data_IF_661154768375
#
_entry.id   IF_661154768375
#
_cell.length_a   1.000
_cell.length_b   1.000
_cell.length_c   1.000
_cell.angle_alpha   90.00
_cell.angle_beta   90.00
_cell.angle_gamma   90.00
#
_symmetry.space_group_name_H-M   'P 1'
#
loop_
_entity.id
_entity.type
_entity.pdbx_description
1 polymer ?
#
# COMPACT_ATOMS: atom_id res chain seq x y z
N UNK A 1 16.06 0.74 12.95
CA UNK A 1 16.01 -0.25 13.54
C UNK A 1 14.30 -1.16 12.99
N UNK A 2 13.66 -0.31 12.32
CA UNK A 2 12.22 -1.33 12.35
C UNK A 2 12.41 -2.22 10.85
N UNK A 3 13.41 -1.71 10.14
CA UNK A 3 13.25 -2.26 9.09
C UNK A 3 14.05 -3.65 9.16
N UNK A 4 15.21 -3.00 9.95
CA UNK A 4 16.34 -4.90 10.15
C UNK A 4 15.51 -5.40 10.52
N UNK A 5 14.42 -5.69 11.81
CA UNK A 5 13.43 -6.09 12.66
C UNK A 5 12.53 -6.88 11.56
N UNK A 6 11.82 -5.35 10.96
CA UNK A 6 10.91 -6.49 10.08
C UNK A 6 11.83 -8.05 9.17
N UNK A 7 12.72 -7.65 8.97
CA UNK A 7 13.68 -8.17 7.67
C UNK A 7 14.04 -9.77 8.37
N UNK A 8 14.56 -9.06 9.53
CA UNK A 8 14.92 -10.61 10.51
C UNK A 8 13.47 -11.79 10.88
N UNK A 9 12.59 -11.12 11.25
CA UNK A 9 11.19 -12.24 11.18
C UNK A 9 10.21 -11.86 9.77
N UNK A 10 10.67 -11.51 8.70
CA UNK A 10 9.83 -11.54 7.92
C UNK A 10 9.28 -13.01 7.45
N UNK A 11 9.69 -14.38 7.55
CA UNK A 11 9.06 -15.43 7.38
C UNK A 11 7.98 -15.66 8.43
N UNK A 12 8.25 -15.25 9.69
CA UNK A 12 6.82 -15.07 10.68
C UNK A 12 6.15 -14.83 10.37
N UNK A 13 6.04 -13.11 10.01
CA UNK A 13 4.94 -11.96 9.98
C UNK A 13 4.68 -12.93 8.51
N UNK A 14 4.84 -13.10 7.63
CA UNK A 14 4.16 -13.74 6.52
C UNK A 14 3.23 -14.82 7.09
N UNK A 15 4.03 -16.09 7.54
CA UNK A 15 3.25 -17.32 8.11
C UNK A 15 1.74 -16.58 9.51
N UNK A 16 2.50 -15.79 10.10
CA UNK A 16 1.30 -15.15 10.98
C UNK A 16 -0.29 -14.60 10.25
N UNK A 17 0.63 -13.63 9.11
CA UNK A 17 -0.40 -12.82 8.70
C UNK A 17 -1.68 -13.91 7.64
N UNK A 18 -1.24 -15.50 7.28
CA UNK A 18 -2.15 -15.76 6.43
C UNK A 18 -2.25 -17.03 7.24
N UNK A 19 -1.85 -17.47 8.71
CA UNK A 19 -2.73 -18.37 9.70
C UNK A 19 -3.56 -17.76 10.63
N UNK A 20 -3.56 -16.33 10.84
CA UNK A 20 -4.03 -16.07 12.20
C UNK A 20 -5.59 -15.90 11.74
N UNK A 21 -5.87 -15.48 10.42
CA UNK A 21 -7.30 -15.49 9.75
C UNK A 21 -8.03 -16.88 10.09
N UNK A 22 -7.16 -17.66 10.18
CA UNK A 22 -7.65 -19.31 10.03
C UNK A 22 -8.10 -19.35 11.58
N UNK A 23 -7.46 -19.34 12.62
CA UNK A 23 -7.76 -19.15 13.71
C UNK A 23 -8.82 -18.17 14.42
N UNK A 24 -9.05 -17.03 13.55
CA UNK A 24 -9.88 -16.14 14.02
C UNK A 24 -11.33 -16.78 13.62
N UNK A 25 -11.14 -17.42 12.26
CA UNK A 25 -12.54 -17.73 11.90
C UNK A 25 -12.57 -19.48 12.42
N UNK A 26 -11.73 -19.92 13.24
CA UNK A 26 -12.23 -21.17 13.99
C UNK A 26 -13.06 -20.70 15.56
N UNK A 27 -12.63 -19.54 15.72
CA UNK A 27 -13.09 -19.21 17.25
C UNK A 27 -14.40 -18.81 17.29
N UNK A 28 -15.03 -17.79 16.16
CA UNK A 28 -16.21 -17.21 15.67
C UNK A 28 -16.97 -18.10 15.15
N UNK A 29 -16.70 -19.40 14.46
CA UNK A 29 -17.67 -19.71 14.02
C UNK A 29 -17.04 -22.36 13.66
N UNK A 30 -16.55 -22.71 12.75
CA UNK A 30 -16.28 -24.18 13.04
C UNK A 30 -15.12 -24.17 11.71
N UNK A 31 -14.54 -25.24 11.73
CA UNK A 31 -13.58 -25.21 10.70
C UNK A 31 -14.10 -24.82 9.25
N UNK A 32 -15.14 -24.71 8.72
CA UNK A 32 -15.62 -24.39 7.57
C UNK A 32 -15.36 -22.61 7.73
N UNK A 33 -15.54 -22.36 8.68
CA UNK A 33 -15.15 -20.75 8.55
C UNK A 33 -14.03 -20.57 8.85
N UNK A 34 -12.87 -21.44 9.48
CA UNK A 34 -11.63 -20.93 9.46
C UNK A 34 -11.17 -21.36 8.12
N UNK A 35 -11.41 -22.38 7.25
CA UNK A 35 -11.36 -22.12 6.31
C UNK A 35 -11.18 -21.17 5.20
N UNK A 36 -12.65 -20.55 5.51
CA UNK A 36 -13.16 -19.80 4.35
C UNK A 36 -12.34 -18.27 5.06
N UNK A 37 -12.39 -17.92 6.22
CA UNK A 37 -11.32 -16.87 6.42
C UNK A 37 -9.83 -16.99 6.39
N UNK A 38 -9.60 -17.84 6.17
CA UNK A 38 -7.66 -18.69 5.98
C UNK A 38 -8.28 -18.30 4.27
N UNK A 39 -8.80 -18.78 3.15
CA UNK A 39 -8.66 -18.12 1.82
C UNK A 39 -9.20 -16.80 1.57
N UNK A 40 -10.02 -16.25 2.57
CA UNK A 40 -10.58 -14.81 1.71
C UNK A 40 -9.52 -14.00 2.31
N UNK A 41 -9.40 -13.50 3.80
CA UNK A 41 -8.75 -12.80 4.66
C UNK A 41 -6.98 -13.52 4.53
N UNK A 42 -6.97 -14.32 4.64
CA UNK A 42 -5.08 -15.19 4.19
C UNK A 42 -5.15 -14.97 2.93
N UNK A 43 -5.08 -15.88 2.03
CA UNK A 43 -4.84 -16.10 0.66
C UNK A 43 -5.44 -15.37 -0.87
N UNK A 44 -6.34 -14.88 -0.19
CA UNK A 44 -7.30 -13.86 -1.14
C UNK A 44 -6.87 -12.32 -0.78
N UNK A 45 -6.54 -11.85 0.43
CA UNK A 45 -5.98 -10.81 0.42
C UNK A 45 -4.54 -10.04 0.38
N UNK A 46 -3.81 -11.28 0.48
CA UNK A 46 -2.38 -11.45 -0.35
C UNK A 46 -2.33 -11.71 -1.82
N UNK A 47 -3.28 -11.98 -2.39
CA UNK A 47 -3.27 -11.85 -3.68
C UNK A 47 -3.91 -10.72 -4.36
N UNK A 48 -5.22 -9.96 -3.57
CA UNK A 48 -5.22 -8.98 -3.96
C UNK A 48 -4.11 -7.60 -3.66
N UNK A 49 -3.30 -7.52 -2.82
CA UNK A 49 -2.34 -6.66 -2.25
C UNK A 49 -0.62 -7.02 -3.59
N UNK A 50 -0.68 -8.12 -3.64
CA UNK A 50 0.16 -8.72 -4.75
C UNK A 50 0.18 -8.00 -6.04
N UNK A 51 -1.19 -8.04 -6.21
CA UNK A 51 -1.71 -7.67 -7.88
C UNK A 51 -1.78 -6.06 -8.12
N UNK A 52 -2.21 -5.41 -7.00
CA UNK A 52 -1.98 -4.05 -6.80
C UNK A 52 -0.87 -3.60 -7.54
N UNK A 53 0.12 -4.04 -6.08
CA UNK A 53 1.52 -3.77 -6.78
C UNK A 53 2.08 -4.04 -8.17
N UNK A 54 2.05 -5.41 -8.66
CA UNK A 54 1.68 -5.08 -10.05
C UNK A 54 1.48 -3.98 -10.82
N UNK A 55 0.02 -4.17 -10.64
CA UNK A 55 -0.68 -2.90 -11.54
C UNK A 55 0.35 -1.57 -10.77
N UNK A 56 0.55 -1.50 -9.81
CA UNK A 56 1.64 -0.23 -10.04
C UNK A 56 2.48 0.05 -11.09
N UNK A 57 3.64 -1.56 -10.53
CA UNK A 57 4.94 -1.47 -11.42
C UNK A 57 4.77 -1.73 -13.14
N UNK A 58 3.29 -2.17 -13.63
CA UNK A 58 3.13 -2.07 -15.11
C UNK A 58 2.12 -0.81 -15.94
N UNK A 59 0.95 -0.94 -15.00
CA UNK A 59 -0.43 -0.22 -15.51
C UNK A 59 0.76 1.28 -15.70
N UNK A 60 1.11 1.76 -14.16
CA UNK A 60 1.48 2.89 -14.30
C UNK A 60 2.97 3.23 -15.23
N UNK A 61 3.74 2.11 -15.83
CA UNK A 61 4.44 2.43 -16.52
C UNK A 61 4.14 2.78 -18.52
N UNK A 62 3.25 2.48 -18.26
CA UNK A 62 2.04 2.35 -19.79
C UNK A 62 1.20 3.15 -19.85
N UNK A 63 -0.06 3.65 -19.25
CA UNK A 63 -0.97 4.51 -19.30
C UNK A 63 -0.80 5.53 -18.18
N UNK A 64 -1.24 6.85 -18.04
CA UNK A 64 -1.13 8.04 -17.62
C UNK A 64 -0.94 9.00 -18.13
N UNK A 65 -0.51 10.08 -17.32
CA UNK A 65 -0.31 11.27 -17.75
C UNK A 65 1.64 11.55 -16.86
N UNK A 66 2.12 12.15 -17.20
CA UNK A 66 3.72 12.31 -16.69
C UNK A 66 3.52 13.91 -16.79
N UNK A 67 3.15 14.82 -15.58
CA UNK A 67 2.83 16.25 -15.42
C UNK A 67 4.14 16.25 -14.49
N UNK A 68 4.94 15.18 -13.99
CA UNK A 68 5.84 16.05 -13.22
C UNK A 68 7.38 15.98 -13.64
N UNK A 69 8.03 14.50 -14.08
CA UNK A 69 9.21 14.66 -14.93
C UNK A 69 9.14 13.56 -15.51
N UNK A 70 9.85 13.28 -16.70
CA UNK A 70 10.32 12.25 -17.74
C UNK A 70 11.09 12.23 -17.69
N UNK A 71 11.97 11.60 -16.46
CA UNK A 71 12.88 10.99 -16.69
C UNK A 71 12.90 9.36 -17.00
N UNK A 72 11.79 8.94 -16.70
CA UNK A 72 11.46 7.22 -16.64
C UNK A 72 10.25 7.03 -17.27
N UNK A 73 9.54 6.38 -17.23
CA UNK A 73 8.32 5.24 -17.73
C UNK A 73 7.12 5.59 -17.04
N UNK A 74 7.20 6.13 -15.79
CA UNK A 74 6.47 6.06 -14.77
C UNK A 74 5.36 7.60 -14.91
N UNK A 75 3.98 7.08 -14.66
CA UNK A 75 2.70 7.87 -15.06
C UNK A 75 1.65 7.30 -13.98
N UNK A 76 1.02 9.01 -13.51
CA UNK A 76 0.13 9.33 -12.38
C UNK A 76 -1.20 9.30 -13.43
N UNK A 77 -1.62 7.58 -13.11
CA UNK A 77 -3.24 7.40 -12.36
C UNK A 77 -4.05 6.97 -11.66
N UNK A 78 -4.91 8.06 -12.04
CA UNK A 78 -6.06 8.61 -10.81
C UNK A 78 -6.76 6.96 -10.57
N UNK A 79 -7.36 6.63 -11.74
CA UNK A 79 -7.81 5.15 -11.18
C UNK A 79 -7.24 4.44 -10.35
N UNK A 80 -6.19 3.64 -10.83
CA UNK A 80 -4.83 3.30 -10.45
C UNK A 80 -4.91 3.71 -8.96
N UNK A 81 -4.39 4.67 -8.69
CA UNK A 81 -4.99 5.24 -6.95
C UNK A 81 -5.95 4.85 -6.35
N UNK A 82 -7.36 4.28 -6.73
CA UNK A 82 -8.72 3.80 -6.05
C UNK A 82 -7.89 2.46 -5.65
N UNK A 83 -7.46 1.84 -6.33
CA UNK A 83 -7.57 0.64 -6.01
C UNK A 83 -5.89 -0.11 -5.64
N UNK A 84 -5.40 0.84 -5.46
CA UNK A 84 -3.99 1.07 -4.71
C UNK A 84 -3.61 1.75 -3.63
N UNK A 85 -4.61 2.66 -3.25
CA UNK A 85 -4.59 3.65 -1.89
C UNK A 85 -3.47 4.49 -2.09
N UNK A 86 -3.88 5.03 -3.30
CA UNK A 86 -2.54 6.55 -3.71
C UNK A 86 -1.49 6.13 -4.66
N UNK A 87 -0.75 5.16 -4.46
CA UNK A 87 0.40 4.52 -5.18
C UNK A 87 0.06 5.00 -6.76
N UNK A 88 -1.10 5.01 -7.10
CA UNK A 88 -1.14 5.51 -8.78
C UNK A 88 -0.81 6.42 -9.54
N UNK A 89 -0.33 7.28 -8.32
CA UNK A 89 0.35 8.95 -8.66
C UNK A 89 1.77 8.43 -8.81
N UNK A 90 2.44 7.84 -9.38
CA UNK A 90 3.71 7.13 -9.72
C UNK A 90 4.53 7.65 -10.57
N UNK A 91 4.41 8.60 -10.91
CA UNK A 91 5.18 9.97 -11.98
C UNK A 91 5.69 10.97 -10.28
N UNK A 92 4.23 11.50 -9.88
CA UNK A 92 4.91 12.10 -8.37
C UNK A 92 5.79 11.70 -8.02
N UNK A 93 5.72 10.37 -7.51
CA UNK A 93 6.74 9.64 -6.57
C UNK A 93 8.08 9.56 -6.85
N UNK A 94 7.99 9.04 -8.42
CA UNK A 94 9.50 8.70 -8.86
C UNK A 94 9.88 10.70 -8.90
N UNK A 95 9.20 11.13 -8.90
CA UNK A 95 10.12 12.71 -9.35
C UNK A 95 10.40 13.12 -7.97
N UNK A 96 9.49 12.69 -6.83
CA UNK A 96 9.91 13.68 -5.55
C UNK A 96 9.31 12.18 -4.69
N UNK A 97 10.27 11.39 -4.61
CA UNK A 97 10.94 10.57 -3.95
C UNK A 97 10.66 10.62 -2.54
N UNK A 98 11.33 11.68 -1.77
CA UNK A 98 11.01 12.02 -0.56
C UNK A 98 9.93 12.55 0.12
N UNK A 99 9.09 13.13 -0.55
CA UNK A 99 7.35 13.24 -0.48
C UNK A 99 6.32 12.59 0.53
N UNK A 100 6.40 12.89 1.66
CA UNK A 100 5.93 11.83 2.25
C UNK A 100 3.60 11.34 1.45
N UNK A 101 3.43 12.39 0.58
CA UNK A 101 2.19 12.19 -0.25
C UNK A 101 2.87 11.51 -1.53
N UNK A 102 1.83 10.66 -1.88
CA UNK A 102 1.85 10.12 -3.73
C UNK A 102 0.98 10.91 -4.21
N UNK A 103 -0.26 11.43 -3.81
CA UNK A 103 -0.40 12.47 -4.71
C UNK A 103 -0.18 13.95 -4.28
N UNK A 104 -0.29 15.35 -4.90
CA UNK A 104 0.13 16.28 -4.56
C UNK A 104 -0.68 17.12 -3.67
N UNK A 105 -1.81 17.11 -4.53
CA UNK A 105 -3.08 17.86 -4.45
C UNK A 105 -3.77 17.31 -3.16
N UNK A 106 -4.79 18.25 -2.42
CA UNK A 106 -5.10 17.84 -1.36
C UNK A 106 -7.08 16.54 -2.11
N UNK A 107 -7.09 16.78 -2.79
CA UNK A 107 -8.15 16.08 -3.48
C UNK A 107 -7.96 14.60 -4.34
N UNK A 108 -6.69 14.80 -4.29
CA UNK A 108 -6.02 13.36 -4.92
C UNK A 108 -6.20 12.49 -4.09
N UNK A 109 -7.38 11.02 -4.62
CA UNK A 109 -7.20 10.43 -3.50
C UNK A 109 -5.75 9.67 -2.79
N UNK A 110 -5.60 9.50 -1.43
CA UNK A 110 -4.45 8.83 -1.68
C UNK A 110 -4.22 8.85 0.47
N UNK A 111 -4.97 7.74 0.52
CA UNK A 111 -5.58 7.15 1.91
C UNK A 111 -4.72 6.92 2.71
N UNK A 112 -2.91 6.75 2.12
CA UNK A 112 -1.74 6.67 2.97
C UNK A 112 -1.36 8.19 3.63
N UNK A 113 -1.32 8.94 2.78
CA UNK A 113 -1.21 10.45 2.87
C UNK A 113 -1.68 10.66 4.12
N UNK A 114 -3.10 10.42 4.02
CA UNK A 114 -4.53 10.90 5.26
C UNK A 114 -4.15 10.44 6.38
N UNK A 115 -3.65 8.92 6.46
CA UNK A 115 -2.76 8.07 7.70
C UNK A 115 -1.54 8.83 8.23
N UNK A 116 -1.09 9.22 7.29
CA UNK A 116 0.11 9.39 8.20
C UNK A 116 0.03 11.15 8.34
N UNK A 117 -0.56 11.95 7.67
CA UNK A 117 -0.78 13.10 8.73
C UNK A 117 -1.49 12.93 9.77
N UNK A 118 -2.57 12.16 9.91
CA UNK A 118 -3.37 11.98 10.78
C UNK A 118 -2.44 11.27 11.97
N UNK A 119 -1.48 10.36 11.89
CA UNK A 119 -0.34 10.62 12.83
C UNK A 119 0.11 11.16 13.36
N UNK A 120 0.37 12.29 12.27
CA UNK A 120 1.91 13.71 13.00
C UNK A 120 0.92 14.34 13.50
N UNK A 121 -0.78 14.77 13.41
CA UNK A 121 -1.50 14.95 14.89
C UNK A 121 -1.07 14.75 16.13
N UNK A 122 -0.95 13.48 16.07
CA UNK A 122 -0.64 13.04 17.30
C UNK A 122 0.56 12.20 18.10
N UNK A 123 1.01 13.15 17.14
CA UNK A 123 2.99 12.94 17.17
C UNK A 123 3.59 11.75 16.60
N UNK A 124 3.04 10.74 16.52
CA UNK A 124 3.36 9.56 15.97
C UNK A 124 3.93 9.13 14.84
N UNK A 125 4.05 10.64 13.99
CA UNK A 125 4.80 10.66 12.65
C UNK A 125 5.17 11.78 12.83
N UNK A 126 6.50 12.21 12.38
CA UNK A 126 7.30 13.63 12.58
C UNK A 126 8.03 14.15 11.41
N UNK A 127 8.61 15.15 10.99
CA UNK A 127 9.42 15.39 10.22
C UNK A 127 8.64 14.70 8.53
N UNK A 128 7.34 14.79 8.25
CA UNK A 128 6.91 14.89 7.28
C UNK A 128 7.78 15.85 6.07
N UNK A 129 8.09 15.42 5.06
CA UNK A 129 9.17 15.95 3.76
C UNK A 129 7.95 16.25 2.57
N UNK A 130 7.79 17.54 2.13
CA UNK A 130 7.13 17.69 1.30
C UNK A 130 7.52 18.66 -0.20
N UNK A 131 7.78 17.81 -1.44
CA UNK A 131 8.30 18.75 -2.37
C UNK A 131 7.51 19.67 -2.72
N UNK A 132 8.27 21.10 -2.85
CA UNK A 132 7.71 22.25 -2.93
C UNK A 132 7.60 22.65 -4.49
#
# INVERSE_FOLDING_TARGET
RVVMWQHRYYIPIVVSGLALPFFIGLLYSDWIGGIGCFLLAGVGRTFAVLNSTFCINSICHLWGEQPHGQFDSSRDSWWVSLITFGEGYHNYHHTYQSDYRNGPYWYNFDPSKWLIFGLSCIGLATSLRTAQ
#
